data_IF_525950213600
#
_entry.id   IF_525950213600
#
_cell.length_a   1.000
_cell.length_b   1.000
_cell.length_c   1.000
_cell.angle_alpha   90.00
_cell.angle_beta   90.00
_cell.angle_gamma   90.00
#
_symmetry.space_group_name_H-M   'P 1'
#
loop_
_entity.id
_entity.type
_entity.pdbx_description
1 polymer ?
#
# COMPACT_ATOMS: atom_id res chain seq x y z
N UNK A 1 -4.52 -30.11 1.80
CA UNK A 1 -4.32 -29.04 0.85
C UNK A 1 -5.04 -27.97 1.73
N UNK A 2 -5.27 -26.44 1.99
CA UNK A 2 -6.12 -25.99 2.53
C UNK A 2 -6.70 -24.95 0.72
N UNK A 3 -7.59 -25.71 0.10
CA UNK A 3 -7.82 -24.70 -0.30
C UNK A 3 -9.09 -23.32 0.14
N UNK A 4 -7.57 -22.37 -0.28
CA UNK A 4 -7.98 -21.10 0.73
C UNK A 4 -6.98 -20.13 -0.06
N UNK A 5 -7.35 -18.65 0.53
CA UNK A 5 -5.87 -17.79 0.32
C UNK A 5 -6.51 -17.02 1.84
N UNK A 6 -5.34 -15.88 1.82
CA UNK A 6 -5.42 -15.02 2.97
C UNK A 6 -5.39 -13.70 2.13
N UNK A 7 -6.56 -12.73 3.11
CA UNK A 7 -6.94 -11.53 2.55
C UNK A 7 -7.32 -11.24 4.06
N UNK A 8 -7.29 -9.71 3.84
CA UNK A 8 -7.95 -8.54 4.98
C UNK A 8 -9.93 -8.81 4.72
N UNK A 9 -10.29 -8.91 6.10
CA UNK A 9 -11.54 -9.12 5.79
C UNK A 9 -12.29 -7.84 5.66
N UNK A 10 -11.76 -6.60 6.33
CA UNK A 10 -12.29 -5.11 6.05
C UNK A 10 -11.05 -4.25 5.78
N UNK A 11 -11.53 -2.93 4.91
CA UNK A 11 -10.19 -1.88 5.07
C UNK A 11 -9.84 -1.72 6.41
N UNK A 12 -8.08 -1.61 6.72
CA UNK A 12 -7.40 -0.99 7.49
C UNK A 12 -6.76 0.34 7.97
N UNK A 13 -6.42 0.91 8.79
CA UNK A 13 -5.77 2.03 8.80
C UNK A 13 -4.78 2.11 10.01
N UNK A 14 -3.30 2.62 9.52
CA UNK A 14 -2.46 2.57 10.39
C UNK A 14 -1.93 3.98 10.37
N UNK A 15 -0.98 4.49 11.32
CA UNK A 15 -0.33 5.56 11.62
C UNK A 15 1.26 5.67 12.29
N UNK A 16 2.03 5.74 11.33
CA UNK A 16 3.52 5.77 11.86
C UNK A 16 4.00 7.33 12.43
N UNK A 17 5.07 7.91 12.93
CA UNK A 17 5.86 9.06 12.87
C UNK A 17 7.32 8.56 13.41
N UNK A 18 8.03 9.40 12.31
CA UNK A 18 9.35 9.26 13.13
C UNK A 18 10.20 10.55 12.17
N UNK A 19 10.86 10.86 12.86
CA UNK A 19 11.86 12.44 12.90
C UNK A 19 11.17 13.31 12.16
N UNK A 20 9.70 13.59 12.19
CA UNK A 20 8.64 14.37 11.84
C UNK A 20 8.33 14.25 11.17
N UNK A 21 8.36 12.99 10.71
CA UNK A 21 7.61 12.74 9.57
C UNK A 21 6.15 11.85 9.91
N UNK A 22 5.23 11.82 9.04
CA UNK A 22 4.32 10.80 9.48
C UNK A 22 3.82 10.23 8.03
N UNK A 23 3.38 8.94 8.19
CA UNK A 23 3.23 7.94 7.42
C UNK A 23 1.45 7.47 7.85
N UNK A 24 0.61 7.46 6.80
CA UNK A 24 -0.51 7.03 7.12
C UNK A 24 -0.76 5.97 5.99
N UNK A 25 -1.22 4.63 6.71
CA UNK A 25 -0.83 3.48 5.69
C UNK A 25 -2.47 2.80 5.90
N UNK A 26 -2.59 2.84 4.41
CA UNK A 26 -4.52 2.14 4.28
C UNK A 26 -3.81 0.90 3.58
N UNK A 27 -5.33 -0.17 3.83
CA UNK A 27 -4.78 -1.54 3.41
C UNK A 27 -6.53 -1.79 2.89
N UNK A 28 -6.90 -2.23 1.61
CA UNK A 28 -7.92 -2.77 1.19
C UNK A 28 -7.89 -3.59 0.63
N UNK A 29 -9.00 -4.41 1.26
CA UNK A 29 -9.53 -5.75 -0.09
C UNK A 29 -9.89 -5.26 -1.36
N UNK A 30 -9.24 -5.59 -2.85
CA UNK A 30 -9.31 -5.83 -3.74
C UNK A 30 -9.16 -6.63 -4.55
N UNK A 31 -9.53 -6.46 -5.73
CA UNK A 31 -9.68 -8.03 -6.98
C UNK A 31 -9.16 -7.46 -7.84
N UNK A 32 -8.74 -6.39 -8.41
CA UNK A 32 -8.57 -5.88 -10.07
C UNK A 32 -7.95 -4.42 -9.93
N UNK A 33 -7.37 -3.99 -10.60
CA UNK A 33 -6.59 -2.93 -10.87
C UNK A 33 -7.47 -1.89 -10.80
N UNK A 34 -8.77 -1.78 -11.04
CA UNK A 34 -9.72 -0.77 -11.17
C UNK A 34 -9.79 -0.49 -9.70
N UNK A 35 -10.42 -1.18 -8.95
CA UNK A 35 -10.50 -1.07 -7.55
C UNK A 35 -9.47 -0.18 -6.90
N UNK A 36 -8.22 -0.52 -7.18
CA UNK A 36 -6.80 -0.21 -6.86
C UNK A 36 -6.66 1.11 -7.07
N UNK A 37 -7.13 1.61 -8.35
CA UNK A 37 -7.11 2.73 -8.63
C UNK A 37 -8.23 3.85 -8.36
N UNK A 38 -9.26 3.12 -7.67
CA UNK A 38 -10.06 3.93 -7.29
C UNK A 38 -10.26 4.35 -5.63
N UNK A 39 -9.89 3.35 -4.87
CA UNK A 39 -8.64 4.05 -3.75
C UNK A 39 -7.46 4.28 -3.67
N UNK A 40 -6.64 4.29 -4.42
CA UNK A 40 -5.65 5.53 -4.55
C UNK A 40 -6.13 6.93 -5.06
N UNK A 41 -7.29 6.95 -6.28
CA UNK A 41 -7.82 8.39 -6.27
C UNK A 41 -8.24 8.63 -5.14
N UNK A 42 -9.46 8.02 -4.06
CA UNK A 42 -9.64 8.71 -3.25
C UNK A 42 -8.67 9.27 -1.91
N UNK A 43 -7.51 8.61 -2.30
CA UNK A 43 -6.39 8.85 -0.89
C UNK A 43 -5.93 10.14 -1.62
N UNK A 44 -5.49 9.87 -2.87
CA UNK A 44 -4.98 11.46 -3.68
C UNK A 44 -5.85 12.37 -3.40
N UNK A 45 -6.84 12.57 -3.22
CA UNK A 45 -7.65 13.41 -3.19
C UNK A 45 -8.03 14.30 -1.86
N UNK A 46 -8.61 12.67 -0.70
CA UNK A 46 -8.33 13.18 0.48
C UNK A 46 -7.12 13.74 1.32
N UNK A 47 -5.50 13.61 0.51
CA UNK A 47 -4.56 13.47 1.18
C UNK A 47 -3.56 14.60 -0.31
N UNK A 48 -4.30 15.29 -0.60
CA UNK A 48 -3.92 16.30 -1.96
C UNK A 48 -2.34 17.18 -1.83
N UNK A 49 -2.43 17.02 -0.14
CA UNK A 49 -1.27 17.75 0.25
C UNK A 49 0.01 17.54 0.81
N UNK A 50 -0.19 15.44 0.26
CA UNK A 50 0.85 14.97 0.61
C UNK A 50 2.21 14.66 -0.27
N UNK A 51 3.26 14.42 -0.33
CA UNK A 51 3.99 14.35 -1.11
C UNK A 51 3.85 13.19 -1.86
N UNK A 52 3.82 11.83 -1.60
CA UNK A 52 3.78 10.66 -1.67
C UNK A 52 2.84 9.70 -1.13
N UNK A 53 2.61 8.98 -2.18
CA UNK A 53 1.51 7.82 -2.19
C UNK A 53 1.70 6.43 -2.64
N UNK A 54 3.08 6.00 -1.92
CA UNK A 54 3.58 4.81 -2.11
C UNK A 54 2.66 3.65 -1.68
N UNK A 55 2.85 2.55 -2.55
CA UNK A 55 1.73 2.04 -2.21
C UNK A 55 2.45 0.07 -2.99
N UNK A 56 1.74 -0.79 -2.48
CA UNK A 56 1.94 -2.32 -3.35
C UNK A 56 0.39 -2.86 -3.85
N UNK A 57 0.10 -3.62 -4.25
CA UNK A 57 -0.60 -4.72 -4.48
C UNK A 57 -1.06 -5.94 -5.01
N UNK A 58 -1.45 -6.81 -4.62
CA UNK A 58 -1.81 -8.35 -5.37
C UNK A 58 -2.92 -8.68 -5.09
N UNK A 59 -3.47 -9.30 -6.57
CA UNK A 59 -4.64 -9.60 -7.09
C UNK A 59 -4.57 -11.08 -7.46
N UNK A 60 -5.56 -11.82 -7.66
CA UNK A 60 -5.68 -13.36 -8.12
C UNK A 60 -4.94 -14.46 -7.35
N UNK A 61 -5.46 -15.67 -7.54
CA UNK A 61 -4.99 -16.91 -6.66
C UNK A 61 -4.13 -17.85 -7.67
N UNK A 62 -3.83 -18.00 -8.69
CA UNK A 62 -2.88 -18.26 -9.65
C UNK A 62 -2.12 -17.52 -10.77
N UNK A 63 -2.78 -16.41 -11.33
CA UNK A 63 -2.14 -15.26 -11.99
C UNK A 63 -1.37 -14.12 -11.23
N UNK A 64 0.09 -13.97 -10.55
CA UNK A 64 0.45 -13.56 -9.78
C UNK A 64 0.46 -11.80 -10.08
N UNK A 65 -0.61 -11.46 -10.32
CA UNK A 65 -1.01 -9.65 -10.33
C UNK A 65 -0.94 -8.98 -9.55
N UNK A 66 0.80 -8.25 -9.61
CA UNK A 66 1.13 -7.22 -8.51
C UNK A 66 1.91 -6.14 -8.70
N UNK A 67 1.77 -5.32 -7.96
CA UNK A 67 2.60 -3.78 -8.65
C UNK A 67 3.10 -3.02 -7.33
N UNK A 68 4.54 -2.69 -7.40
CA UNK A 68 4.68 -1.70 -6.15
C UNK A 68 4.45 -0.24 -6.85
N UNK A 69 5.07 0.91 -6.05
CA UNK A 69 5.72 2.01 -6.74
C UNK A 69 6.01 2.53 -5.13
N UNK A 70 7.14 3.35 -5.51
CA UNK A 70 7.85 4.46 -4.49
C UNK A 70 7.24 5.95 -4.60
N UNK A 71 6.31 6.38 -5.94
CA UNK A 71 5.91 7.28 -5.65
C UNK A 71 6.62 8.66 -5.43
N UNK A 72 8.28 8.48 -6.41
CA UNK A 72 8.96 9.23 -6.36
C UNK A 72 10.15 9.28 -5.27
N UNK A 73 9.46 8.50 -4.30
CA UNK A 73 11.04 7.94 -3.03
C UNK A 73 12.27 7.57 -3.62
N UNK A 74 13.11 7.67 -2.85
CA UNK A 74 14.30 6.35 -3.65
C UNK A 74 13.73 5.20 -4.06
N UNK A 75 14.37 5.16 -5.27
CA UNK A 75 14.14 3.54 -5.91
C UNK A 75 14.15 2.66 -4.45
N UNK A 76 13.03 1.73 -4.85
CA UNK A 76 13.05 0.16 -3.52
C UNK A 76 12.76 0.84 -2.33
N UNK A 77 12.95 2.29 -1.71
CA UNK A 77 12.93 2.83 -0.43
C UNK A 77 11.54 2.45 0.19
N UNK A 78 9.69 2.34 -0.23
CA UNK A 78 8.86 2.39 -0.02
C UNK A 78 7.97 1.24 -0.33
N UNK A 79 7.74 1.21 -1.90
CA UNK A 79 6.89 0.20 -2.91
C UNK A 79 7.34 -1.10 -2.31
N UNK A 80 8.84 -1.21 -2.66
CA UNK A 80 8.95 -3.31 -2.23
C UNK A 80 9.26 -3.24 -0.87
N UNK A 81 9.25 -2.56 0.30
CA UNK A 81 8.90 -2.77 1.35
C UNK A 81 7.30 -3.59 1.92
N UNK A 82 6.44 -2.18 1.06
CA UNK A 82 5.11 -2.74 1.08
C UNK A 82 4.69 -4.01 0.85
N UNK A 83 5.15 -4.40 -0.24
CA UNK A 83 4.67 -5.48 -1.04
C UNK A 83 5.50 -6.59 -0.42
N UNK A 84 6.99 -6.51 0.43
CA UNK A 84 7.27 -7.45 1.17
C UNK A 84 6.46 -8.14 2.09
N UNK A 85 5.54 -7.09 2.69
CA UNK A 85 4.92 -7.43 3.70
C UNK A 85 3.33 -8.15 3.35
N UNK A 86 3.11 -8.01 2.16
CA UNK A 86 2.26 -8.64 1.28
C UNK A 86 2.32 -10.10 1.57
N UNK A 87 3.45 -10.31 0.74
CA UNK A 87 4.29 -11.72 0.58
C UNK A 87 4.70 -12.26 2.05
N UNK A 88 5.24 -11.56 3.28
CA UNK A 88 5.53 -12.46 4.33
C UNK A 88 4.05 -12.56 5.10
N UNK A 89 3.21 -12.26 5.11
CA UNK A 89 1.84 -13.07 5.61
C UNK A 89 0.95 -13.42 4.69
N UNK A 90 1.36 -14.27 3.14
CA UNK A 90 1.25 -14.90 2.51
C UNK A 90 -0.25 -14.41 2.12
N UNK A 91 -0.46 -12.54 1.57
CA UNK A 91 -1.91 -12.32 1.32
C UNK A 91 -2.29 -12.04 -0.12
N UNK A 92 -3.48 -12.25 -0.69
CA UNK A 92 -3.58 -11.91 -2.14
C UNK A 92 -5.14 -10.95 -1.86
N UNK A 93 -5.70 -10.32 -2.64
CA UNK A 93 -6.88 -9.95 -2.97
C UNK A 93 -6.99 -8.40 -1.87
N UNK A 94 -5.56 -8.09 -1.76
CA UNK A 94 -4.95 -6.75 -1.14
C UNK A 94 -4.50 -5.54 -1.93
N UNK A 95 -4.31 -4.38 -1.88
CA UNK A 95 -3.94 -2.90 -1.46
C UNK A 95 -3.57 -2.56 -0.80
N UNK A 96 -2.32 -1.74 -0.33
CA UNK A 96 -1.64 -1.00 0.88
C UNK A 96 -1.28 -0.13 0.28
N UNK A 97 -1.53 1.09 0.50
CA UNK A 97 -1.55 2.57 0.18
C UNK A 97 -0.51 3.26 1.39
N UNK A 98 0.54 3.80 1.49
CA UNK A 98 0.90 4.79 2.36
C UNK A 98 1.13 5.88 2.25
N UNK A 99 0.65 6.78 2.82
CA UNK A 99 0.38 8.51 2.89
C UNK A 99 1.55 9.09 3.36
N UNK A 100 2.55 9.82 2.80
CA UNK A 100 4.00 10.36 3.67
C UNK A 100 3.84 12.14 3.52
N UNK A 101 4.27 12.76 4.83
CA UNK A 101 3.88 14.02 5.01
C UNK A 101 5.67 13.92 5.40
N UNK A 102 6.50 14.90 4.94
CA UNK A 102 7.81 14.98 5.11
C UNK A 102 7.76 15.77 6.41
N UNK A 103 9.07 15.53 7.02
CA UNK A 103 8.93 16.65 8.51
C UNK A 103 9.83 17.38 8.71
N UNK A 104 10.69 17.55 7.44
CA UNK A 104 11.73 18.98 7.56
C UNK A 104 13.44 17.73 7.62
N UNK A 105 13.21 16.72 8.36
CA UNK A 105 14.49 15.89 8.42
C UNK A 105 14.90 14.55 6.88
N UNK A 106 15.56 14.20 6.45
CA UNK A 106 15.87 13.15 5.85
C UNK A 106 15.86 11.88 6.68
N UNK A 107 15.20 11.00 6.28
CA UNK A 107 14.95 9.81 7.14
C UNK A 107 16.37 8.78 6.76
#
# INVERSE_FOLDING_TARGET
MTDGYRTIAEPSEGLYKEKGSKFLAFAYPVFNEEEFKEKLTELKKQYHDARHHCYAFKFGLTDNEYRYSDDGEPNNSAGAPIFGQIQSFELTNIAIIVVRYFGGTKL
#
